data_IF_710099785240
#
_entry.id   IF_710099785240
#
_cell.length_a   1.000
_cell.length_b   1.000
_cell.length_c   1.000
_cell.angle_alpha   90.00
_cell.angle_beta   90.00
_cell.angle_gamma   90.00
#
_symmetry.space_group_name_H-M   'P 1'
#
loop_
_entity.id
_entity.type
_entity.pdbx_description
1 polymer ?
#
# COMPACT_ATOMS: atom_id res chain seq x y z
N UNK A 1 -6.24 -9.96 4.16
CA UNK A 1 -5.96 -9.08 2.74
C UNK A 1 -6.03 -9.51 1.51
N UNK A 2 -6.95 -9.11 0.53
CA UNK A 2 -6.67 -9.92 -0.72
C UNK A 2 -6.81 -8.57 -1.93
N UNK A 3 -6.80 -8.90 -3.17
CA UNK A 3 -7.27 -7.96 -4.18
C UNK A 3 -8.18 -8.97 -4.89
N UNK A 4 -9.15 -8.46 -5.37
CA UNK A 4 -10.57 -8.84 -6.66
C UNK A 4 -10.56 -7.93 -7.44
N UNK A 5 -11.07 -8.29 -8.50
CA UNK A 5 -11.35 -7.44 -9.77
C UNK A 5 -12.93 -7.06 -9.57
N UNK A 6 -13.27 -5.97 -9.09
CA UNK A 6 -14.78 -5.47 -9.34
C UNK A 6 -15.16 -4.58 -10.67
N UNK A 7 -16.50 -5.36 -11.28
CA UNK A 7 -16.78 -4.84 -12.03
C UNK A 7 -16.20 -5.10 -13.69
N UNK A 8 -16.66 -4.40 -14.81
CA UNK A 8 -16.61 -4.52 -16.44
C UNK A 8 -15.60 -4.46 -16.68
N UNK A 9 -14.21 -3.88 -15.53
CA UNK A 9 -13.35 -3.41 -16.29
C UNK A 9 -12.18 -3.63 -15.57
N UNK A 10 -10.57 -4.54 -16.13
CA UNK A 10 -9.72 -5.41 -15.70
C UNK A 10 -9.04 -4.31 -14.46
N UNK A 11 -9.15 -3.44 -13.69
CA UNK A 11 -8.80 -2.78 -12.36
C UNK A 11 -8.68 -3.89 -11.40
N UNK A 12 -7.70 -3.81 -10.67
CA UNK A 12 -7.70 -4.40 -9.23
C UNK A 12 -7.88 -3.54 -8.40
N UNK A 13 -9.28 -3.95 -7.64
CA UNK A 13 -9.33 -4.04 -5.90
C UNK A 13 -8.77 -4.05 -4.89
N UNK A 14 -7.93 -3.55 -4.06
CA UNK A 14 -7.75 -3.72 -2.60
C UNK A 14 -9.23 -3.54 -1.55
N UNK A 15 -8.81 -4.33 -0.87
CA UNK A 15 -10.42 -4.83 -0.12
C UNK A 15 -9.85 -4.97 1.21
N UNK A 16 -10.06 -4.35 2.18
CA UNK A 16 -10.04 -5.26 3.73
C UNK A 16 -11.84 -5.81 4.18
N UNK A 17 -11.27 -7.13 4.72
CA UNK A 17 -12.04 -7.71 5.40
C UNK A 17 -12.16 -7.57 6.80
N UNK A 18 -13.27 -6.83 7.48
CA UNK A 18 -13.27 -5.89 8.87
C UNK A 18 -13.26 -7.04 10.00
N UNK A 19 -14.35 -8.03 9.33
CA UNK A 19 -14.88 -9.36 10.41
C UNK A 19 -15.40 -10.70 10.23
N UNK A 20 -15.15 -11.52 10.40
CA UNK A 20 -15.63 -13.44 9.78
C UNK A 20 -16.48 -13.43 9.04
N UNK A 21 -17.84 -12.62 8.85
CA UNK A 21 -19.28 -12.12 8.63
C UNK A 21 -19.42 -10.68 7.74
N UNK A 22 -17.99 -9.35 8.12
CA UNK A 22 -18.44 -8.09 7.53
C UNK A 22 -18.44 -8.08 5.96
N UNK A 23 -18.87 -7.34 5.80
CA UNK A 23 -18.93 -7.33 4.19
C UNK A 23 -17.58 -6.60 3.47
N UNK A 24 -17.08 -6.90 2.77
CA UNK A 24 -15.75 -6.51 1.75
C UNK A 24 -16.02 -4.76 1.20
N UNK A 25 -14.80 -4.23 1.89
CA UNK A 25 -15.04 -3.20 2.07
C UNK A 25 -13.78 -2.65 0.89
N UNK A 26 -14.17 -2.02 -0.28
CA UNK A 26 -13.46 -1.54 -1.03
C UNK A 26 -12.80 0.26 -0.47
N UNK A 27 -11.32 -0.42 -0.52
CA UNK A 27 -10.50 0.55 0.14
C UNK A 27 -9.84 1.74 -0.90
N UNK A 28 -9.51 1.38 -2.04
CA UNK A 28 -8.79 1.39 -2.76
C UNK A 28 -9.61 3.08 -3.83
N UNK A 29 -8.79 4.12 -3.86
CA UNK A 29 -8.97 5.40 -4.84
C UNK A 29 -9.41 4.50 -6.23
N UNK A 30 -9.94 4.89 -7.38
CA UNK A 30 -9.93 4.65 -8.35
C UNK A 30 -8.72 4.50 -9.48
N UNK A 31 -7.82 3.53 -9.17
CA UNK A 31 -6.66 2.94 -9.31
C UNK A 31 -6.08 1.80 -9.32
N UNK A 32 -5.74 0.96 -9.90
CA UNK A 32 -5.27 -0.26 -10.27
C UNK A 32 -4.36 -0.43 -8.64
N UNK A 33 -4.92 -1.35 -7.27
CA UNK A 33 -4.40 -1.14 -5.71
C UNK A 33 -4.75 -2.55 -5.66
N UNK A 34 -3.51 -3.42 -5.02
CA UNK A 34 -3.69 -4.40 -4.07
C UNK A 34 -2.75 -4.24 -3.22
N UNK A 35 -3.06 -5.03 -1.69
CA UNK A 35 -2.29 -4.99 -0.44
C UNK A 35 -1.30 -6.70 -0.49
N UNK A 36 0.16 -6.48 -0.24
CA UNK A 36 0.91 -7.39 0.51
C UNK A 36 0.61 -7.73 1.54
N UNK A 37 0.46 -6.96 2.95
CA UNK A 37 1.02 -7.59 4.18
C UNK A 37 -0.03 -6.68 4.83
N UNK A 38 -0.58 -7.27 6.06
CA UNK A 38 -1.27 -6.37 7.10
C UNK A 38 -0.84 -6.73 8.51
N UNK A 39 -0.72 -5.34 9.57
CA UNK A 39 -0.46 -6.34 10.94
C UNK A 39 -1.61 -6.17 11.67
N UNK A 40 -1.06 -7.06 13.50
CA UNK A 40 -2.66 -7.16 13.84
C UNK A 40 -3.51 -6.13 14.45
N UNK A 41 -2.98 -4.70 14.14
CA UNK A 41 -3.50 -3.64 14.16
C UNK A 41 -4.67 -3.43 13.32
N UNK A 42 -4.64 -3.72 11.91
CA UNK A 42 -5.58 -4.03 10.90
C UNK A 42 -4.72 -3.34 9.75
N UNK A 43 -4.00 -2.32 10.00
CA UNK A 43 -3.06 -1.65 9.17
C UNK A 43 -2.41 -2.50 8.16
N UNK A 44 -2.90 -2.09 6.72
CA UNK A 44 -2.64 -3.15 5.79
C UNK A 44 -1.88 -2.14 4.21
N UNK A 45 -0.93 -2.54 4.49
CA UNK A 45 -0.05 -1.74 3.00
C UNK A 45 0.17 -2.81 1.98
N UNK A 46 0.25 -1.77 0.75
CA UNK A 46 0.51 -1.93 -0.46
C UNK A 46 0.77 -1.06 -1.51
N UNK A 47 0.37 -1.97 -2.98
CA UNK A 47 1.10 -0.45 -4.01
C UNK A 47 -0.27 -0.39 -4.51
N UNK A 48 -0.28 1.14 -5.24
CA UNK A 48 -1.65 1.63 -6.61
C UNK A 48 -0.71 1.80 -7.53
N UNK A 49 -1.26 2.16 -8.19
CA UNK A 49 -0.65 2.55 -9.84
C UNK A 49 -1.69 4.26 -10.36
N UNK A 50 -1.22 4.89 -9.44
CA UNK A 50 -1.75 6.01 -9.99
C UNK A 50 -0.98 6.88 -10.86
N UNK A 51 -1.93 6.50 -12.20
CA UNK A 51 -1.65 6.81 -13.43
C UNK A 51 -0.37 5.74 -13.94
N UNK A 52 0.98 6.15 -14.26
CA UNK A 52 1.73 5.27 -14.90
C UNK A 52 2.83 4.18 -14.12
N UNK A 53 2.87 4.67 -12.95
CA UNK A 53 3.73 4.59 -12.15
C UNK A 53 2.91 3.86 -10.52
N UNK A 54 4.19 2.75 -10.26
CA UNK A 54 3.60 2.12 -8.82
C UNK A 54 3.84 3.28 -7.63
N UNK A 55 3.27 3.37 -6.57
CA UNK A 55 3.82 4.38 -5.63
C UNK A 55 3.41 3.11 -4.10
N UNK A 56 3.97 3.49 -3.17
CA UNK A 56 3.92 2.55 -2.27
C UNK A 56 2.49 3.10 -1.04
N UNK A 57 1.80 1.93 -0.46
CA UNK A 57 0.41 2.64 -0.12
C UNK A 57 0.39 2.11 1.27
N UNK A 58 -0.27 2.50 2.48
CA UNK A 58 -0.71 2.35 3.73
C UNK A 58 -2.39 2.58 3.98
N UNK A 59 -2.87 1.70 4.39
CA UNK A 59 -4.40 1.60 4.45
C UNK A 59 -4.49 1.47 6.44
N UNK A 60 -4.31 2.89 7.02
CA UNK A 60 -4.65 2.54 8.50
C UNK A 60 -5.40 3.90 8.90
N UNK A 61 -6.22 3.61 10.30
CA UNK A 61 -7.01 4.45 10.87
C UNK A 61 -8.48 4.71 9.60
N UNK A 62 -8.50 4.10 8.82
CA UNK A 62 -9.84 4.06 7.66
C UNK A 62 -9.46 5.16 6.64
N UNK A 63 -7.80 5.43 6.51
CA UNK A 63 -7.99 6.46 5.55
C UNK A 63 -6.41 5.64 4.60
N UNK A 64 -6.54 6.16 3.43
CA UNK A 64 -5.55 5.33 2.53
C UNK A 64 -4.13 6.60 1.79
N UNK A 65 -3.30 6.13 2.50
CA UNK A 65 -2.30 7.55 2.62
C UNK A 65 -0.94 6.89 1.61
N UNK A 66 -0.91 7.82 0.46
CA UNK A 66 0.71 7.01 -0.54
C UNK A 66 2.35 7.16 0.83
N UNK A 67 2.71 6.44 1.19
CA UNK A 67 3.86 6.71 2.15
C UNK A 67 4.87 7.87 1.07
N UNK A 68 4.86 7.76 -0.36
CA UNK A 68 5.68 9.17 -0.93
C UNK A 68 5.29 10.84 -0.38
N UNK A 69 4.21 10.81 0.50
CA UNK A 69 3.66 12.09 0.66
C UNK A 69 4.58 11.80 2.46
N UNK A 70 4.56 10.94 2.88
CA UNK A 70 4.94 10.93 4.69
C UNK A 70 6.66 10.89 4.55
N UNK A 71 7.33 10.54 3.73
CA UNK A 71 8.95 10.75 3.99
C UNK A 71 9.28 11.44 3.29
N UNK A 72 10.51 12.33 4.08
CA UNK A 72 11.03 13.79 4.13
C UNK A 72 12.03 13.77 3.34
N UNK A 73 12.50 13.26 2.29
CA UNK A 73 13.16 12.99 1.46
C UNK A 73 12.85 12.82 0.15
N UNK A 74 12.36 13.92 -1.05
CA UNK A 74 11.76 13.51 -1.82
C UNK A 74 12.08 13.27 -3.09
N UNK A 75 13.71 13.08 -3.03
CA UNK A 75 14.94 11.77 -4.09
C UNK A 75 14.79 10.54 -4.00
N UNK A 76 13.70 9.66 -2.62
CA UNK A 76 13.18 8.23 -2.76
C UNK A 76 12.07 8.47 -3.60
N UNK A 77 11.77 7.48 -4.27
CA UNK A 77 10.38 6.63 -5.03
C UNK A 77 10.19 5.13 -4.24
N UNK A 78 9.05 5.52 -3.20
CA UNK A 78 8.81 4.32 -2.44
C UNK A 78 7.42 3.31 -3.80
N UNK A 79 7.55 2.49 -4.27
CA UNK A 79 6.80 1.88 -5.48
C UNK A 79 6.26 0.87 -4.89
N UNK A 80 6.66 -0.26 -3.71
CA UNK A 80 5.52 -1.32 -3.34
C UNK A 80 6.42 -1.41 -1.96
N UNK A 81 4.99 -1.49 -1.17
CA UNK A 81 5.02 -1.88 0.29
C UNK A 81 5.04 -3.11 0.83
N UNK A 82 6.29 -3.94 0.63
CA UNK A 82 6.02 -5.69 0.80
C UNK A 82 5.34 -5.85 2.46
N UNK A 83 5.92 -5.57 3.09
CA UNK A 83 5.07 -5.91 4.44
C UNK A 83 5.31 -5.31 5.25
N UNK A 84 4.91 -4.76 6.26
CA UNK A 84 3.97 -4.42 7.98
C UNK A 84 4.43 -5.27 8.75
N UNK A 85 4.64 -4.93 10.09
CA UNK A 85 5.03 -5.43 11.25
C UNK A 85 3.84 -4.73 12.04
N UNK A 86 3.91 -5.51 13.55
CA UNK A 86 3.40 -5.44 14.45
C UNK A 86 3.77 -4.06 15.31
N UNK A 87 4.72 -3.31 15.07
CA UNK A 87 5.31 -1.50 15.39
C UNK A 87 5.55 -1.05 14.55
N UNK A 88 4.47 -1.22 13.48
CA UNK A 88 4.22 -0.15 11.98
C UNK A 88 5.77 -0.36 11.14
N UNK A 89 6.42 -0.75 11.17
CA UNK A 89 7.64 -1.03 10.08
C UNK A 89 7.46 -1.48 9.06
N UNK A 90 7.99 -1.15 7.94
CA UNK A 90 7.33 -1.38 6.94
C UNK A 90 8.81 -1.51 5.73
N UNK A 91 8.75 -3.10 5.27
CA UNK A 91 9.51 -3.11 3.86
C UNK A 91 8.82 -2.99 2.71
N UNK A 92 9.51 -1.87 2.09
CA UNK A 92 9.34 -1.46 0.84
C UNK A 92 10.35 -1.79 -0.16
N UNK A 93 9.78 -1.72 -1.48
CA UNK A 93 10.79 -1.40 -2.68
C UNK A 93 11.19 0.24 -3.12
N UNK A 94 12.33 0.68 -2.93
CA UNK A 94 12.11 1.87 -3.44
C UNK A 94 13.47 2.31 -4.55
N UNK A 95 13.47 3.41 -5.66
CA UNK A 95 14.87 4.20 -6.62
C UNK A 95 15.03 5.54 -5.87
N UNK A 96 15.31 5.64 -6.26
CA UNK A 96 16.82 6.97 -5.41
C UNK A 96 17.39 7.41 -6.37
N UNK A 97 16.61 9.25 -6.70
CA UNK A 97 16.62 9.66 -8.01
C UNK A 97 16.97 8.82 -9.31
N UNK A 98 15.61 8.57 -9.30
CA UNK A 98 15.64 7.19 -10.86
C UNK A 98 16.55 5.97 -10.99
N UNK A 99 17.50 5.93 -9.95
CA UNK A 99 18.18 4.72 -9.99
C UNK A 99 17.76 3.34 -9.60
N UNK A 100 18.13 2.39 -9.64
CA UNK A 100 17.83 0.78 -9.08
C UNK A 100 17.01 0.99 -7.99
N UNK A 101 16.12 -0.21 -8.37
CA UNK A 101 15.32 -0.57 -7.34
C UNK A 101 16.02 -1.31 -6.28
N UNK A 102 15.63 -0.88 -4.96
CA UNK A 102 16.25 -1.65 -3.86
C UNK A 102 15.43 -1.59 -2.59
N UNK A 103 15.60 -2.31 -1.71
CA UNK A 103 15.21 -2.90 -0.37
C UNK A 103 14.94 -1.47 0.91
N UNK A 104 14.14 -1.05 0.95
CA UNK A 104 14.24 -0.13 2.42
C UNK A 104 13.14 -0.62 3.38
N UNK A 105 13.54 0.26 4.97
CA UNK A 105 12.79 0.17 5.50
C UNK A 105 12.69 1.13 6.11
N UNK A 106 11.16 1.33 6.27
CA UNK A 106 9.92 2.72 6.80
C UNK A 106 9.80 2.18 8.31
N UNK A 107 10.37 3.17 8.85
CA UNK A 107 10.54 3.70 10.57
C UNK A 107 9.66 4.34 11.31
N UNK A 108 8.55 4.36 11.43
CA UNK A 108 7.28 5.36 11.97
C UNK A 108 8.33 6.38 13.24
N UNK A 109 7.73 7.64 12.68
CA UNK A 109 8.37 8.80 13.86
C UNK A 109 8.28 8.34 14.89
#
# INVERSE_FOLDING_TARGET
VGSSLAGTSSQLHAFVYDLPNGPMRDVSPKAFCWLNGVNNSGDAVGACRPGDHNHAFIWTNGAFIDLNDTISDPSWLLTTATAINDRGQIAATASHNGGAFQAVLLTPR
#
